data_IF_748938980513
#
_entry.id   IF_748938980513
#
_cell.length_a   1.000
_cell.length_b   1.000
_cell.length_c   1.000
_cell.angle_alpha   90.00
_cell.angle_beta   90.00
_cell.angle_gamma   90.00
#
_symmetry.space_group_name_H-M   'P 1'
#
loop_
_entity.id
_entity.type
_entity.pdbx_description
1 polymer ?
#
# COMPACT_ATOMS: atom_id res chain seq x y z
N UNK A 1 -39.51 18.23 -5.44
CA UNK A 1 -39.95 16.84 -4.72
C UNK A 1 -39.92 16.13 -6.44
N UNK A 2 -38.82 15.44 -6.89
CA UNK A 2 -39.00 14.17 -7.46
C UNK A 2 -39.44 13.33 -7.01
N UNK A 3 -40.17 12.64 -7.71
CA UNK A 3 -41.19 10.88 -6.90
C UNK A 3 -40.78 9.95 -6.77
N UNK A 4 -39.17 9.83 -6.74
CA UNK A 4 -38.35 8.47 -6.86
C UNK A 4 -38.03 8.43 -5.44
N UNK A 5 -37.59 9.50 -4.57
CA UNK A 5 -36.80 8.94 -3.31
C UNK A 5 -34.93 8.47 -4.02
N UNK A 6 -34.79 9.31 -4.89
CA UNK A 6 -33.51 9.13 -5.76
C UNK A 6 -32.60 10.08 -4.60
N UNK A 7 -31.47 9.54 -3.73
CA UNK A 7 -30.17 9.94 -3.51
C UNK A 7 -29.67 10.90 -4.31
N UNK A 8 -29.19 11.90 -4.45
CA UNK A 8 -28.48 12.51 -5.13
C UNK A 8 -27.06 12.81 -4.52
N UNK A 9 -25.87 12.68 -4.88
CA UNK A 9 -24.32 13.01 -4.23
C UNK A 9 -24.38 14.35 -5.26
N UNK A 10 -23.62 15.38 -4.69
CA UNK A 10 -23.05 16.18 -5.16
C UNK A 10 -21.35 16.43 -4.65
N UNK A 11 -20.40 17.14 -5.27
CA UNK A 11 -19.38 17.68 -4.95
C UNK A 11 -19.22 18.76 -5.43
N UNK A 12 -18.69 19.84 -4.71
CA UNK A 12 -18.78 21.43 -4.98
C UNK A 12 -19.64 21.74 -6.59
N UNK A 13 -20.99 21.62 -5.57
CA UNK A 13 -22.49 21.73 -6.62
C UNK A 13 -22.45 20.88 -8.32
N UNK A 14 -21.75 20.20 -8.49
CA UNK A 14 -21.67 19.58 -9.04
C UNK A 14 -22.02 17.63 -8.75
N UNK A 15 -23.29 17.50 -9.87
CA UNK A 15 -24.13 16.06 -9.61
C UNK A 15 -22.54 14.89 -9.93
N UNK A 16 -22.46 14.15 -9.20
CA UNK A 16 -22.04 13.00 -8.98
C UNK A 16 -23.01 11.60 -9.02
N UNK A 17 -22.30 10.98 -10.35
CA UNK A 17 -23.01 9.37 -10.29
C UNK A 17 -22.66 8.75 -8.71
N UNK A 18 -24.22 8.09 -8.07
CA UNK A 18 -23.80 7.42 -6.94
C UNK A 18 -23.96 6.07 -7.39
N UNK A 19 -22.53 5.44 -7.95
CA UNK A 19 -22.11 4.15 -8.31
C UNK A 19 -21.93 3.58 -6.97
N UNK A 20 -22.44 2.41 -6.76
CA UNK A 20 -22.11 1.84 -4.74
C UNK A 20 -21.17 0.79 -5.74
N UNK A 21 -19.78 1.24 -6.56
CA UNK A 21 -18.77 -0.11 -6.37
C UNK A 21 -17.95 0.70 -5.13
N UNK A 22 -17.91 -0.58 -4.33
CA UNK A 22 -17.17 -0.89 -2.95
C UNK A 22 -15.75 -0.15 -3.23
N UNK A 23 -15.35 1.25 -2.54
CA UNK A 23 -14.08 1.55 -3.21
C UNK A 23 -12.76 0.65 -2.35
N UNK A 24 -11.86 0.28 -3.04
CA UNK A 24 -11.07 -0.58 -3.00
C UNK A 24 -10.14 -0.11 -2.19
N UNK A 25 -9.86 0.16 -0.81
CA UNK A 25 -8.77 0.63 -0.29
C UNK A 25 -7.51 -0.20 -0.30
N UNK A 26 -6.05 -0.19 -0.57
CA UNK A 26 -4.91 -0.31 -0.13
C UNK A 26 -3.99 0.22 0.40
N UNK A 27 -4.08 -0.32 1.37
CA UNK A 27 -2.99 0.35 2.82
C UNK A 27 -1.78 -0.06 2.87
N UNK A 28 -0.69 0.81 2.68
CA UNK A 28 0.65 0.26 3.03
C UNK A 28 0.49 1.09 4.50
N UNK A 29 0.76 -0.39 5.36
CA UNK A 29 1.17 0.28 6.66
C UNK A 29 2.92 -0.04 7.02
N UNK A 30 3.23 0.34 7.84
CA UNK A 30 4.49 -0.14 8.18
C UNK A 30 5.39 -1.02 8.68
N UNK A 31 5.94 -2.40 8.59
CA UNK A 31 6.05 -3.77 8.57
C UNK A 31 5.56 -3.87 10.24
N UNK A 32 5.94 -3.27 11.16
CA UNK A 32 5.54 -2.88 12.38
C UNK A 32 4.64 -2.77 13.12
N UNK A 33 3.89 -1.86 12.08
CA UNK A 33 2.27 -1.21 12.68
C UNK A 33 1.24 -2.38 12.75
N UNK A 34 1.43 -3.49 11.90
CA UNK A 34 0.65 -4.32 12.40
C UNK A 34 -0.25 -4.82 13.72
N UNK A 35 -1.05 -4.48 13.82
CA UNK A 35 -2.18 -4.50 14.87
C UNK A 35 -2.19 -6.06 14.90
N UNK A 36 -1.87 -6.89 15.38
CA UNK A 36 -1.76 -8.54 15.46
C UNK A 36 -2.66 -8.37 17.13
N UNK A 37 -3.30 -9.38 17.21
CA UNK A 37 -3.46 -9.76 18.44
C UNK A 37 -2.43 -10.60 19.24
N UNK A 38 -1.99 -10.86 20.93
CA UNK A 38 -0.69 -11.27 21.40
C UNK A 38 -0.50 -12.87 20.65
N UNK A 39 -2.10 -13.52 20.51
CA UNK A 39 -2.04 -14.91 19.95
C UNK A 39 -1.58 -14.77 18.35
N UNK A 40 -1.57 -13.87 17.49
CA UNK A 40 -1.57 -13.58 16.27
C UNK A 40 0.12 -12.95 15.76
N UNK A 41 0.36 -12.71 17.16
CA UNK A 41 2.16 -12.32 17.21
C UNK A 41 3.22 -12.92 17.02
N UNK A 42 2.53 -14.49 18.35
CA UNK A 42 3.60 -15.21 18.54
C UNK A 42 3.35 -16.46 16.94
N UNK A 43 2.28 -16.64 16.86
CA UNK A 43 2.34 -17.17 14.92
C UNK A 43 2.82 -16.47 14.03
N UNK A 44 2.54 -15.11 14.15
CA UNK A 44 3.26 -14.10 13.26
C UNK A 44 4.86 -14.48 12.98
N UNK A 45 5.56 -14.80 14.31
CA UNK A 45 7.49 -14.99 14.23
C UNK A 45 7.47 -16.56 12.93
N UNK A 46 6.19 -17.38 13.30
CA UNK A 46 6.51 -18.61 12.11
C UNK A 46 5.92 -18.32 10.95
N UNK A 47 5.21 -17.14 10.72
CA UNK A 47 4.33 -16.76 9.04
C UNK A 47 6.07 -17.00 8.14
N UNK A 48 5.27 -17.52 6.87
CA UNK A 48 6.06 -16.99 5.34
C UNK A 48 6.38 -15.82 5.20
N UNK A 49 6.82 -15.03 4.24
CA UNK A 49 6.96 -13.84 4.06
C UNK A 49 6.04 -13.77 3.33
N UNK A 50 5.44 -14.22 2.43
CA UNK A 50 3.97 -14.36 1.42
C UNK A 50 2.67 -13.98 2.60
N UNK A 51 2.88 -14.98 3.41
CA UNK A 51 1.67 -14.50 4.51
C UNK A 51 1.60 -13.63 5.19
N UNK A 52 2.73 -13.35 5.57
CA UNK A 52 2.52 -12.24 6.26
C UNK A 52 2.45 -10.66 5.14
N UNK A 53 3.17 -10.79 4.08
CA UNK A 53 2.77 -9.34 2.98
C UNK A 53 1.59 -9.49 3.01
N UNK A 54 0.50 -11.00 2.72
CA UNK A 54 -0.62 -10.63 1.85
C UNK A 54 -1.82 -10.19 3.18
N UNK A 55 -1.21 -10.46 4.22
CA UNK A 55 -1.89 -10.38 5.48
C UNK A 55 -2.33 -8.82 5.61
N UNK A 56 -1.15 -7.96 5.69
CA UNK A 56 -0.68 -6.88 5.94
C UNK A 56 -1.57 -5.61 4.91
N UNK A 57 -2.22 -6.60 3.38
CA UNK A 57 -2.59 -5.89 2.44
C UNK A 57 -4.11 -6.39 2.49
N UNK A 58 -4.32 -7.75 3.33
CA UNK A 58 -5.82 -7.87 3.82
C UNK A 58 -6.11 -8.93 1.94
N UNK A 59 -5.14 -9.05 1.82
CA UNK A 59 -5.47 -10.41 0.99
C UNK A 59 -5.11 -11.85 0.42
N UNK A 60 -4.83 -12.56 -0.11
CA UNK A 60 -4.87 -13.91 -0.11
C UNK A 60 -3.79 -14.15 -0.77
N UNK A 61 -2.40 -14.95 -0.11
CA UNK A 61 -1.32 -15.38 -0.76
C UNK A 61 -1.09 -15.44 -1.79
N UNK A 62 -1.95 -16.14 -3.22
CA UNK A 62 -2.08 -16.57 -4.18
C UNK A 62 -2.70 -14.92 -5.17
N UNK A 63 -3.05 -14.22 -4.90
CA UNK A 63 -3.43 -12.60 -4.94
C UNK A 63 -2.03 -12.40 -5.17
N UNK A 64 -1.61 -12.36 -3.60
CA UNK A 64 -0.08 -11.27 -3.60
C UNK A 64 0.98 -12.56 -4.74
N UNK A 65 0.83 -13.45 -5.19
CA UNK A 65 1.88 -14.25 -5.85
C UNK A 65 1.83 -14.11 -7.62
N UNK A 66 0.14 -13.63 -7.11
CA UNK A 66 0.20 -13.04 -9.27
C UNK A 66 0.21 -11.25 -9.28
N UNK A 67 0.47 -10.69 -8.30
CA UNK A 67 1.07 -9.57 -8.44
C UNK A 67 2.41 -9.22 -8.09
N UNK A 68 2.93 -10.01 -7.63
CA UNK A 68 4.61 -9.37 -7.66
C UNK A 68 5.28 -9.69 -8.75
N UNK A 69 5.26 -10.44 -10.04
CA UNK A 69 5.15 -10.12 -11.05
C UNK A 69 5.26 -8.65 -11.99
N UNK A 70 4.33 -7.78 -11.23
CA UNK A 70 4.18 -6.28 -11.90
C UNK A 70 5.04 -5.69 -11.03
N UNK A 71 5.76 -6.00 -9.83
CA UNK A 71 6.46 -5.06 -9.02
C UNK A 71 7.51 -4.61 -9.57
N UNK A 72 8.00 -3.36 -9.19
CA UNK A 72 9.41 -3.08 -9.69
C UNK A 72 9.26 -2.33 -11.17
N UNK A 73 10.62 -1.50 -11.30
CA UNK A 73 10.93 -0.63 -12.43
C UNK A 73 12.57 -1.12 -12.30
N UNK A 74 12.89 -1.04 -13.47
CA UNK A 74 14.43 -1.21 -13.40
C UNK A 74 14.79 0.32 -13.25
N UNK A 75 14.13 1.30 -13.70
CA UNK A 75 14.77 2.57 -13.22
C UNK A 75 14.68 3.11 -11.65
N UNK A 76 13.97 2.43 -10.69
CA UNK A 76 13.21 2.48 -9.73
C UNK A 76 14.59 1.79 -8.50
N UNK A 77 13.94 2.30 -7.47
CA UNK A 77 14.83 1.35 -6.34
C UNK A 77 14.80 0.12 -6.30
N UNK A 78 13.27 -0.29 -6.15
CA UNK A 78 12.97 -1.55 -5.94
C UNK A 78 12.69 -2.27 -7.57
N UNK A 79 13.75 -3.20 -8.14
CA UNK A 79 13.72 -3.30 -10.23
C UNK A 79 13.15 -4.92 -10.13
N UNK A 80 12.37 -5.54 -9.08
CA UNK A 80 11.79 -6.88 -9.08
C UNK A 80 11.43 -7.19 -7.64
N UNK A 81 10.38 -7.78 -7.49
CA UNK A 81 10.12 -9.15 -6.52
C UNK A 81 9.33 -10.08 -6.92
N UNK A 82 10.05 -11.60 -5.98
CA UNK A 82 9.65 -12.52 -6.88
C UNK A 82 9.21 -13.21 -5.61
N UNK A 83 8.82 -14.92 -5.39
CA UNK A 83 9.06 -15.86 -4.66
C UNK A 83 9.88 -16.85 -4.77
N UNK A 84 10.81 -17.38 -4.10
CA UNK A 84 11.93 -18.22 -4.09
C UNK A 84 11.58 -19.23 -3.51
N UNK A 85 11.12 -20.46 -3.74
CA UNK A 85 10.90 -21.36 -2.51
C UNK A 85 12.17 -22.05 -1.94
N UNK A 86 12.23 -21.90 -0.63
CA UNK A 86 13.33 -22.48 -0.26
C UNK A 86 13.53 -23.56 0.14
N UNK A 87 14.33 -24.35 -0.40
CA UNK A 87 15.02 -25.85 -0.16
C UNK A 87 14.62 -26.19 1.58
N UNK A 88 14.21 -27.24 2.00
CA UNK A 88 14.13 -27.38 3.28
C UNK A 88 15.71 -27.40 4.08
N UNK A 89 15.46 -26.63 5.11
CA UNK A 89 17.01 -27.19 5.78
C UNK A 89 16.87 -28.21 6.07
N UNK A 90 17.86 -28.93 5.56
CA UNK A 90 18.38 -30.38 6.17
C UNK A 90 18.67 -29.98 7.80
N UNK A 91 17.67 -30.17 8.28
CA UNK A 91 17.93 -30.27 9.87
C UNK A 91 18.12 -31.47 10.66
N UNK A 92 19.70 -31.51 11.18
CA UNK A 92 20.06 -32.60 11.87
C UNK A 92 19.18 -33.26 12.44
N UNK A 93 19.57 -33.78 12.87
CA UNK A 93 18.91 -35.23 13.14
C UNK A 93 18.00 -35.15 14.29
N UNK A 94 16.96 -34.94 14.19
CA UNK A 94 15.52 -35.38 15.08
C UNK A 94 13.86 -34.51 14.82
N UNK A 95 14.26 -33.26 14.14
CA UNK A 95 12.63 -32.65 13.46
C UNK A 95 11.76 -33.20 12.21
N UNK A 96 10.47 -33.69 12.32
CA UNK A 96 9.54 -33.85 11.77
C UNK A 96 9.86 -33.61 10.03
N UNK A 97 9.86 -34.91 9.36
CA UNK A 97 10.09 -34.72 7.66
C UNK A 97 9.42 -33.99 7.09
N UNK A 98 8.35 -33.40 7.96
CA UNK A 98 6.79 -32.65 7.06
C UNK A 98 6.91 -31.55 7.39
N UNK A 99 8.06 -30.69 7.62
CA UNK A 99 8.00 -28.96 7.78
C UNK A 99 8.26 -28.48 5.81
N UNK A 100 6.96 -27.99 5.70
CA UNK A 100 6.38 -27.54 4.18
C UNK A 100 7.99 -26.37 4.13
N UNK A 101 7.95 -26.20 2.06
CA UNK A 101 9.02 -25.54 1.57
C UNK A 101 8.72 -23.92 2.21
N UNK A 102 10.03 -23.37 2.81
CA UNK A 102 9.24 -21.79 3.27
C UNK A 102 9.27 -21.29 2.40
N UNK A 103 8.19 -20.46 1.59
CA UNK A 103 8.15 -19.65 0.63
C UNK A 103 9.48 -17.85 1.39
N UNK A 104 10.28 -17.71 0.55
CA UNK A 104 10.75 -16.59 0.51
C UNK A 104 10.64 -15.37 -0.40
N UNK A 105 10.26 -14.18 -0.07
CA UNK A 105 10.02 -13.39 -1.05
C UNK A 105 11.43 -12.41 -1.42
N UNK A 106 12.26 -12.46 -2.22
CA UNK A 106 12.85 -12.04 -2.77
C UNK A 106 12.62 -10.54 -3.48
N UNK A 107 13.93 -10.13 -3.53
CA UNK A 107 14.10 -8.51 -4.22
C UNK A 107 15.20 -8.34 -4.28
N UNK A 108 15.36 -7.37 -5.96
CA UNK A 108 15.96 -7.03 -6.42
C UNK A 108 15.57 -5.53 -6.64
N UNK A 109 16.83 -4.86 -5.58
CA UNK A 109 17.33 -3.71 -5.36
C UNK A 109 18.20 -3.15 -6.27
N UNK A 110 18.14 -1.58 -6.64
CA UNK A 110 19.05 -0.62 -7.74
C UNK A 110 20.55 -0.97 -6.55
N UNK A 111 20.29 -0.73 -5.72
CA UNK A 111 21.94 -0.68 -4.59
C UNK A 111 22.29 -1.95 -4.19
N UNK A 112 21.98 -3.20 -4.22
CA UNK A 112 22.51 -3.84 -4.12
C UNK A 112 23.03 -5.02 -5.48
N UNK A 113 22.83 -4.03 -6.48
CA UNK A 113 23.84 -4.82 -7.17
C UNK A 113 23.28 -6.52 -7.88
N UNK A 114 23.74 -7.16 -7.83
CA UNK A 114 23.36 -8.88 -8.30
C UNK A 114 23.03 -9.63 -6.95
N UNK A 115 22.92 -8.95 -5.63
CA UNK A 115 22.85 -9.56 -4.21
C UNK A 115 21.29 -9.19 -4.12
N UNK A 116 20.26 -10.78 -4.08
CA UNK A 116 18.89 -10.12 -3.71
C UNK A 116 18.44 -10.83 -2.23
N UNK A 117 18.34 -10.13 -1.45
CA UNK A 117 17.96 -10.47 0.21
C UNK A 117 16.60 -10.93 -0.28
N UNK A 118 16.67 -11.70 0.88
CA UNK A 118 14.76 -11.97 1.27
C UNK A 118 14.50 -10.61 1.90
N UNK A 119 13.16 -10.30 1.69
CA UNK A 119 12.14 -9.37 2.12
C UNK A 119 12.85 -8.94 3.98
N UNK A 120 12.49 -10.49 4.58
CA UNK A 120 12.87 -10.05 5.98
C UNK A 120 14.46 -9.57 6.54
N UNK A 121 15.14 -9.85 5.84
CA UNK A 121 16.76 -9.00 5.41
C UNK A 121 17.19 -7.78 5.29
N UNK A 122 15.65 -6.94 5.19
CA UNK A 122 16.13 -5.73 4.41
C UNK A 122 16.04 -4.83 5.69
N UNK A 123 16.20 -3.76 5.26
CA UNK A 123 16.39 -2.79 6.70
C UNK A 123 14.86 -2.19 6.75
N UNK A 124 14.01 -1.38 7.71
CA UNK A 124 12.81 -0.97 7.72
C UNK A 124 12.42 -0.46 6.80
N UNK A 125 12.97 0.74 6.50
CA UNK A 125 13.41 1.98 5.27
C UNK A 125 12.82 0.62 3.91
N UNK A 126 13.91 -0.11 3.86
CA UNK A 126 13.53 -0.96 2.14
C UNK A 126 12.70 -1.72 2.18
N UNK A 127 12.27 -2.61 3.25
CA UNK A 127 10.73 -2.91 3.67
C UNK A 127 9.70 -2.28 3.37
N UNK A 128 9.64 -0.85 3.92
CA UNK A 128 8.61 0.40 3.23
C UNK A 128 8.80 0.60 1.95
N UNK A 129 9.71 0.60 1.14
CA UNK A 129 9.73 0.56 0.00
C UNK A 129 9.35 -0.24 -1.22
N UNK A 130 9.33 -1.61 -0.59
CA UNK A 130 8.84 -2.44 -1.14
C UNK A 130 7.54 -2.97 -0.90
N UNK A 131 7.17 -2.93 0.44
CA UNK A 131 5.76 -2.65 0.55
C UNK A 131 4.65 -1.38 -0.35
N UNK A 132 5.76 -0.46 -0.50
CA UNK A 132 5.07 0.87 -1.40
C UNK A 132 4.95 0.37 -2.60
N UNK A 133 5.83 -0.50 -3.67
CA UNK A 133 5.99 -1.44 -4.63
C UNK A 133 4.61 -2.06 -5.04
N UNK A 134 4.99 -2.93 -3.98
CA UNK A 134 3.74 -3.53 -4.00
C UNK A 134 2.29 -3.22 -4.13
N UNK A 135 1.94 -2.36 -3.10
CA UNK A 135 0.67 -1.28 -2.75
C UNK A 135 0.27 -1.09 -3.93
N UNK A 136 1.47 -0.48 -4.78
CA UNK A 136 1.24 -0.01 -6.06
C UNK A 136 0.18 -0.39 -6.88
N UNK A 137 1.18 -1.97 -7.13
CA UNK A 137 0.81 -2.88 -7.93
C UNK A 137 -0.75 -3.14 -7.83
N UNK A 138 -0.90 -3.28 -6.62
CA UNK A 138 -2.13 -4.48 -6.32
C UNK A 138 -3.31 -2.93 -6.62
N UNK A 139 -2.64 -1.57 -6.08
CA UNK A 139 -3.63 -0.52 -6.67
C UNK A 139 -4.07 -0.12 -8.26
N UNK A 140 -3.11 -0.74 -8.87
CA UNK A 140 -2.75 -0.42 -10.19
C UNK A 140 -3.81 -1.36 -11.06
N UNK A 141 -3.99 -2.84 -10.10
CA UNK A 141 -4.60 -4.16 -10.94
C UNK A 141 -5.75 -3.70 -10.18
N UNK A 142 -6.24 -3.35 -8.79
CA UNK A 142 -7.15 -3.17 -8.66
C UNK A 142 -8.28 -2.05 -9.25
N UNK A 143 -7.56 -1.22 -9.63
CA UNK A 143 -8.12 0.36 -10.79
C UNK A 143 -8.57 -0.14 -11.80
N UNK A 144 -8.25 -1.28 -12.35
CA UNK A 144 -9.02 -1.70 -13.81
C UNK A 144 -9.67 -2.16 -13.30
N UNK A 145 -10.23 -2.47 -12.22
CA UNK A 145 -12.06 -3.28 -12.50
C UNK A 145 -12.76 -2.29 -11.53
N UNK A 146 -12.64 -1.40 -10.48
CA UNK A 146 -13.27 -0.78 -9.02
C UNK A 146 -12.88 0.65 -9.03
N UNK A 147 -13.11 1.10 -8.21
CA UNK A 147 -12.67 2.43 -7.83
C UNK A 147 -11.65 2.26 -6.89
N UNK A 148 -10.29 2.87 -6.94
CA UNK A 148 -8.94 1.91 -5.82
C UNK A 148 -8.52 3.46 -5.09
N UNK A 149 -8.19 3.29 -4.10
CA UNK A 149 -7.44 4.57 -3.28
C UNK A 149 -6.37 3.57 -2.55
N UNK A 150 -4.97 3.91 -3.08
CA UNK A 150 -3.75 3.56 -2.11
C UNK A 150 -3.87 4.84 -0.98
N UNK A 151 -3.36 4.20 0.30
CA UNK A 151 -2.91 4.70 1.17
C UNK A 151 -1.46 4.62 1.92
N UNK A 152 -0.71 5.51 1.94
CA UNK A 152 0.65 5.40 2.59
C UNK A 152 0.81 5.93 3.70
N UNK A 153 0.90 5.28 4.72
CA UNK A 153 0.82 5.60 6.11
C UNK A 153 2.54 5.76 6.83
N UNK A 154 3.69 4.80 6.61
CA UNK A 154 4.84 4.99 6.48
C UNK A 154 5.66 6.11 5.78
N UNK A 155 4.99 6.92 5.06
CA UNK A 155 6.01 7.63 4.08
C UNK A 155 7.02 8.89 5.14
N UNK A 156 6.79 8.81 6.01
CA UNK A 156 7.79 9.29 7.17
C UNK A 156 9.00 8.59 7.26
N UNK A 157 8.67 6.92 6.87
CA UNK A 157 9.93 6.29 7.06
C UNK A 157 11.22 6.45 6.08
N UNK A 158 10.64 6.84 4.78
CA UNK A 158 11.51 6.83 3.49
C UNK A 158 12.30 8.61 4.11
N UNK A 159 13.63 8.69 3.65
CA UNK A 159 13.87 9.81 3.59
C UNK A 159 13.89 11.03 2.98
N UNK A 160 13.80 12.77 2.93
CA UNK A 160 13.36 13.63 2.33
C UNK A 160 13.58 13.28 0.42
N UNK A 161 14.66 12.40 0.01
CA UNK A 161 14.74 12.40 -1.17
C UNK A 161 13.79 11.80 -1.73
N UNK A 162 13.59 9.85 -1.15
CA UNK A 162 12.86 9.10 -1.59
C UNK A 162 11.35 9.81 -1.07
N UNK A 163 10.94 10.29 -0.06
CA UNK A 163 9.77 10.97 -0.24
C UNK A 163 9.08 12.19 -1.67
N UNK A 164 10.31 12.92 -2.05
CA UNK A 164 10.12 13.48 -3.19
C UNK A 164 10.12 12.66 -4.29
N UNK A 165 10.72 11.74 -4.54
CA UNK A 165 10.66 10.77 -6.22
C UNK A 165 9.37 9.84 -5.76
N UNK A 166 8.87 9.89 -4.72
CA UNK A 166 7.50 9.19 -4.59
C UNK A 166 6.19 9.99 -4.45
N UNK A 167 6.13 11.32 -4.11
CA UNK A 167 5.49 12.25 -4.51
C UNK A 167 5.44 12.59 -5.99
N UNK A 168 6.35 12.72 -6.62
CA UNK A 168 6.81 13.18 -8.20
C UNK A 168 5.88 11.71 -9.07
N UNK A 169 6.41 10.54 -8.63
CA UNK A 169 5.88 9.73 -9.26
C UNK A 169 4.58 9.10 -8.90
N UNK A 170 3.82 9.35 -7.80
CA UNK A 170 2.58 8.96 -7.50
C UNK A 170 1.42 10.71 -8.00
N UNK A 171 2.04 11.39 -8.47
CA UNK A 171 1.01 12.47 -8.80
C UNK A 171 0.94 12.51 -10.40
N UNK A 172 1.65 11.17 -10.93
CA UNK A 172 1.56 11.27 -12.66
C UNK A 172 -0.02 11.03 -12.69
N UNK A 173 -0.26 11.63 -13.68
CA UNK A 173 -1.82 11.10 -14.88
C UNK A 173 -1.88 9.69 -15.23
N UNK A 174 -0.58 8.96 -14.91
CA UNK A 174 -0.95 7.72 -15.65
C UNK A 174 -1.56 6.87 -14.71
N UNK A 175 -1.51 7.09 -13.37
CA UNK A 175 -2.35 5.96 -12.32
C UNK A 175 -3.24 6.10 -12.48
N UNK A 176 -4.13 5.27 -12.42
CA UNK A 176 -5.60 5.07 -12.49
C UNK A 176 -6.59 4.91 -11.39
N UNK A 177 -5.78 5.15 -10.30
CA UNK A 177 -6.24 5.11 -8.99
C UNK A 177 -6.15 5.85 -8.05
N UNK A 178 -6.53 6.70 -6.49
CA UNK A 178 -5.95 7.95 -5.86
C UNK A 178 -4.72 7.72 -5.08
N UNK A 179 -4.16 8.43 -4.57
CA UNK A 179 -3.23 8.12 -3.78
C UNK A 179 -3.00 9.43 -2.87
N UNK A 180 -3.31 8.57 -1.06
CA UNK A 180 -3.43 9.26 0.03
C UNK A 180 -2.39 9.03 0.78
N UNK A 181 -1.13 9.93 1.19
CA UNK A 181 -0.17 9.86 2.04
C UNK A 181 -0.09 10.40 3.35
N UNK A 182 0.38 9.78 3.97
CA UNK A 182 0.60 10.41 5.30
C UNK A 182 2.00 10.83 5.43
N UNK A 183 2.29 11.62 5.78
CA UNK A 183 3.86 12.75 6.15
C UNK A 183 3.70 13.74 6.82
N UNK A 184 4.89 13.51 7.52
CA UNK A 184 5.18 14.84 7.76
C UNK A 184 5.59 15.96 7.08
N UNK A 185 5.33 16.95 6.82
CA UNK A 185 5.64 18.19 5.91
C UNK A 185 6.99 18.58 6.75
N UNK A 186 8.07 18.60 5.69
CA UNK A 186 9.47 19.45 5.37
C UNK A 186 9.46 20.38 4.92
N UNK A 187 10.53 21.19 4.72
CA UNK A 187 10.59 22.09 3.79
C UNK A 187 10.67 21.64 2.35
N UNK A 188 11.24 20.55 2.13
CA UNK A 188 11.68 19.83 0.99
C UNK A 188 10.35 19.21 0.07
N UNK A 189 9.73 18.71 1.03
CA UNK A 189 8.37 17.87 0.76
C UNK A 189 7.38 19.19 0.10
N UNK A 190 7.41 20.42 1.05
CA UNK A 190 6.52 21.14 1.09
C UNK A 190 6.78 22.11 -0.49
N UNK A 191 7.88 22.25 -0.99
CA UNK A 191 8.04 22.51 -2.40
C UNK A 191 7.41 21.68 -3.24
N UNK A 192 6.97 19.88 -3.13
CA UNK A 192 6.60 19.50 -4.20
C UNK A 192 5.41 19.54 -4.38
N UNK A 193 5.08 19.40 -3.01
CA UNK A 193 3.17 19.30 -2.97
C UNK A 193 2.76 20.99 -3.04
N UNK A 194 3.66 21.82 -3.23
CA UNK A 194 3.00 22.83 -3.71
C UNK A 194 2.51 23.10 -5.14
N UNK A 195 2.74 21.85 -5.95
CA UNK A 195 2.18 21.70 -7.43
C UNK A 195 0.78 22.04 -7.15
N UNK A 196 -0.05 22.15 -8.50
CA UNK A 196 -1.98 21.70 -8.65
C UNK A 196 -1.60 20.66 -8.73
N UNK A 197 -0.65 19.77 -8.70
CA UNK A 197 -1.21 18.16 -8.48
C UNK A 197 -1.52 17.40 -7.56
N UNK A 198 -1.92 18.28 -6.21
CA UNK A 198 -1.51 17.91 -4.73
C UNK A 198 -2.83 19.07 -4.06
N UNK A 199 -3.33 18.05 -3.50
CA UNK A 199 -4.34 18.67 -2.52
C UNK A 199 -3.44 17.99 -1.02
N UNK A 200 -3.02 18.97 0.03
CA UNK A 200 -3.03 19.14 1.44
C UNK A 200 -3.52 19.48 2.52
N UNK A 201 -4.04 18.66 2.64
CA UNK A 201 -5.00 18.40 3.88
C UNK A 201 -3.90 18.44 5.64
N UNK A 202 -4.12 19.33 6.06
CA UNK A 202 -3.21 19.60 7.40
C UNK A 202 -4.25 18.84 8.49
N UNK A 203 -3.98 18.07 9.24
CA UNK A 203 -4.50 17.47 10.22
C UNK A 203 -3.66 17.80 11.59
N UNK A 204 -4.56 19.14 12.07
CA UNK A 204 -3.81 20.57 13.20
C UNK A 204 -4.70 19.74 15.03
N UNK A 205 -5.27 18.82 14.53
CA UNK A 205 -5.92 18.37 15.72
C UNK A 205 -7.37 19.30 15.98
N UNK A 206 -7.64 19.77 14.94
CA UNK A 206 -9.15 20.56 14.85
C UNK A 206 -10.02 19.30 14.25
N UNK A 207 -11.03 19.06 14.81
CA UNK A 207 -12.28 18.59 13.90
C UNK A 207 -12.80 19.19 12.69
N UNK A 208 -12.59 18.59 11.71
CA UNK A 208 -12.46 18.85 10.01
C UNK A 208 -13.76 19.07 10.17
N UNK A 209 -14.88 20.35 9.87
CA UNK A 209 -16.27 20.45 9.50
C UNK A 209 -16.57 20.08 8.15
N UNK A 210 -17.02 18.19 8.48
CA UNK A 210 -17.95 18.11 7.39
C UNK A 210 -19.25 18.65 7.49
N UNK A 211 -19.43 19.48 6.29
CA UNK A 211 -20.87 19.37 6.17
C UNK A 211 -21.65 19.26 5.28
N UNK A 212 -22.38 18.17 5.82
CA UNK A 212 -23.22 17.22 5.34
C UNK A 212 -24.50 18.03 5.05
N UNK A 213 -24.92 18.52 3.54
CA UNK A 213 -26.14 19.01 3.18
C UNK A 213 -26.99 17.91 2.39
N UNK A 214 -28.06 17.77 3.82
CA UNK A 214 -29.43 17.18 3.40
C UNK A 214 -29.75 18.30 2.51
N UNK A 215 -29.86 17.53 1.38
CA UNK A 215 -30.67 18.01 0.31
C UNK A 215 -32.17 17.50 0.63
N UNK A 216 -32.64 18.33 1.44
CA UNK A 216 -34.61 17.62 1.73
C UNK A 216 -35.39 18.11 2.83
N UNK A 217 -35.02 18.57 4.00
CA UNK A 217 -35.26 19.10 5.23
C UNK A 217 -36.16 20.40 5.35
N UNK A 218 -36.56 20.89 4.33
CA UNK A 218 -38.04 21.78 3.95
C UNK A 218 -38.67 21.56 3.35
N UNK A 219 -39.93 20.78 4.10
CA UNK A 219 -41.62 20.95 3.81
C UNK A 219 -42.27 21.32 4.97
#
# INVERSE_FOLDING_TARGET
MGENGEVSYSFNHSPVPYIPLQTRFVVVKHPKDASLSDSEKEEWKTWEDTRRIARSFQIDEMELVNILPLVGDSERFVQKVWVEEAEPLESDEDDDEDEPPRNKIKVKLRSHGDFHPSFGMLSGGEQVYVLTEIGIAIARFSAQYVATVLVIEPFRSLDSAGQRDWAIYLSKSEHLFQTVVEAHLDTKLAEVVSSPDFEVITLDGETPSVEIHQIGANA
#
